data_IF_517498048649
#
_entry.id   IF_517498048649
#
_cell.length_a   1.000
_cell.length_b   1.000
_cell.length_c   1.000
_cell.angle_alpha   90.00
_cell.angle_beta   90.00
_cell.angle_gamma   90.00
#
_symmetry.space_group_name_H-M   'P 1'
#
loop_
_entity.id
_entity.type
_entity.pdbx_description
1 polymer ?
#
# COMPACT_ATOMS: atom_id res chain seq x y z
N UNK A 1 1.13 26.88 4.02
CA UNK A 1 -0.45 26.99 4.90
C UNK A 1 -0.91 25.88 4.49
N UNK A 2 0.10 24.36 4.57
CA UNK A 2 -0.75 22.84 4.54
C UNK A 2 -2.37 22.58 4.74
N UNK A 3 -3.57 23.15 3.69
CA UNK A 3 -4.55 23.19 4.06
C UNK A 3 -4.69 21.42 3.97
N UNK A 4 -4.51 21.24 5.22
CA UNK A 4 -4.84 19.57 5.42
C UNK A 4 -6.48 18.81 4.99
N UNK A 5 -6.94 18.95 4.03
CA UNK A 5 -8.08 18.64 4.02
C UNK A 5 -8.65 17.26 4.30
N UNK A 6 -9.24 17.46 5.64
CA UNK A 6 -9.54 16.20 6.17
C UNK A 6 -10.54 15.55 4.95
N UNK A 7 -10.00 14.57 4.63
CA UNK A 7 -10.66 13.68 3.41
C UNK A 7 -11.25 12.58 4.35
N UNK A 8 -12.55 12.03 4.00
CA UNK A 8 -13.13 11.28 4.47
C UNK A 8 -12.43 9.93 3.95
N UNK A 9 -12.61 8.50 4.98
CA UNK A 9 -11.73 7.03 4.28
C UNK A 9 -11.93 6.79 2.96
N UNK A 10 -13.24 7.21 2.26
CA UNK A 10 -13.26 6.57 1.04
C UNK A 10 -12.66 7.54 -0.02
N UNK A 11 -12.89 9.01 0.62
CA UNK A 11 -11.89 10.19 -0.48
C UNK A 11 -10.61 9.86 -0.34
N UNK A 12 -10.11 9.80 0.70
CA UNK A 12 -8.61 9.32 0.90
C UNK A 12 -8.42 8.14 -0.32
N UNK A 13 -8.86 7.02 -0.17
CA UNK A 13 -8.61 5.70 -1.00
C UNK A 13 -9.00 5.89 -1.97
N UNK A 14 -10.00 6.70 -2.71
CA UNK A 14 -10.10 7.20 -4.36
C UNK A 14 -9.06 7.94 -4.65
N UNK A 15 -8.58 9.32 -4.23
CA UNK A 15 -7.69 10.29 -4.23
C UNK A 15 -5.82 9.37 -4.49
N UNK A 16 -6.04 8.10 -3.69
CA UNK A 16 -4.72 7.61 -3.55
C UNK A 16 -4.53 6.24 -4.36
N UNK A 17 -5.82 5.68 -4.76
CA UNK A 17 -6.27 4.73 -6.03
C UNK A 17 -5.49 5.58 -7.28
N UNK A 18 -6.62 6.80 -7.63
CA UNK A 18 -6.27 7.56 -9.11
C UNK A 18 -4.52 7.78 -8.90
N UNK A 19 -4.08 8.43 -7.93
CA UNK A 19 -2.67 8.59 -7.91
C UNK A 19 -1.63 7.48 -8.28
N UNK A 20 -1.62 6.31 -7.64
CA UNK A 20 -1.44 5.10 -7.92
C UNK A 20 -1.24 4.53 -9.45
N UNK A 21 -2.44 5.00 -10.25
CA UNK A 21 -3.11 4.73 -11.71
C UNK A 21 -1.96 5.36 -12.84
N UNK A 22 -2.28 6.94 -11.75
CA UNK A 22 -1.50 7.57 -12.77
C UNK A 22 0.20 7.88 -13.00
N UNK A 23 0.53 6.21 -12.22
CA UNK A 23 1.86 6.57 -11.98
C UNK A 23 2.75 5.47 -13.43
N UNK A 24 1.55 4.60 -13.73
CA UNK A 24 1.54 3.83 -14.98
C UNK A 24 2.82 2.67 -14.58
N UNK A 25 3.76 3.29 -15.71
CA UNK A 25 4.88 1.78 -15.84
C UNK A 25 6.03 2.19 -14.71
N UNK A 26 6.29 3.27 -14.57
CA UNK A 26 7.45 3.73 -13.26
C UNK A 26 7.33 3.34 -11.79
N UNK A 27 6.23 2.37 -11.81
CA UNK A 27 5.40 2.76 -10.39
C UNK A 27 6.68 2.06 -9.06
N UNK A 28 7.30 1.12 -10.18
CA UNK A 28 8.84 0.44 -9.42
C UNK A 28 9.84 1.46 -8.56
N UNK A 29 9.93 2.10 -10.07
CA UNK A 29 10.80 3.27 -9.33
C UNK A 29 10.61 4.76 -8.45
N UNK A 30 9.33 4.22 -8.22
CA UNK A 30 8.55 5.27 -7.48
C UNK A 30 8.48 4.66 -5.93
N UNK A 31 8.57 3.78 -5.74
CA UNK A 31 8.80 2.53 -4.30
C UNK A 31 10.05 3.64 -3.35
N UNK A 32 9.00 4.36 -2.03
CA UNK A 32 9.63 4.81 -1.06
C UNK A 32 10.33 3.60 -0.35
N UNK A 33 9.24 2.78 0.30
CA UNK A 33 9.23 1.87 1.24
C UNK A 33 8.84 0.38 0.33
N UNK A 34 9.45 -0.71 1.07
CA UNK A 34 8.79 -1.89 1.12
C UNK A 34 8.88 -2.45 2.19
N UNK A 35 7.60 -3.46 2.66
CA UNK A 35 7.45 -3.87 4.00
C UNK A 35 7.60 -5.11 3.73
N UNK A 36 8.30 -5.94 4.12
CA UNK A 36 8.29 -7.63 4.18
C UNK A 36 8.04 -8.13 5.74
N UNK A 37 7.50 -9.34 5.44
CA UNK A 37 7.42 -10.13 6.60
C UNK A 37 9.23 -10.91 7.33
N UNK A 38 9.12 -11.77 8.21
CA UNK A 38 10.00 -12.54 8.72
C UNK A 38 10.62 -13.43 7.80
N UNK A 39 9.59 -13.53 7.22
CA UNK A 39 9.91 -14.85 5.51
C UNK A 39 10.22 -14.01 4.46
N UNK A 40 10.37 -13.00 3.97
CA UNK A 40 10.36 -12.15 3.52
C UNK A 40 9.54 -12.38 2.55
N UNK A 41 8.07 -12.48 2.73
CA UNK A 41 6.95 -12.56 1.37
C UNK A 41 6.66 -10.42 1.69
N UNK A 42 6.30 -10.02 0.36
CA UNK A 42 5.55 -9.26 0.33
C UNK A 42 4.55 -8.75 1.39
N UNK A 43 4.65 -7.77 1.60
CA UNK A 43 3.02 -7.68 2.79
C UNK A 43 2.60 -6.10 2.45
N UNK A 44 3.37 -5.18 2.01
CA UNK A 44 2.58 -3.73 1.46
C UNK A 44 3.74 -2.82 0.83
N UNK A 45 3.34 -1.58 0.02
CA UNK A 45 4.62 -0.95 -0.25
C UNK A 45 3.59 0.52 -0.14
N UNK A 46 4.77 2.08 -0.22
CA UNK A 46 4.59 3.36 -0.10
C UNK A 46 4.85 3.36 -1.36
N UNK A 47 4.56 4.22 -2.42
CA UNK A 47 4.87 4.94 -3.97
C UNK A 47 4.87 6.36 -3.50
N UNK A 48 6.05 7.20 -4.12
CA UNK A 48 5.78 8.98 -3.97
C UNK A 48 4.32 8.96 -5.59
N UNK A 49 3.73 9.63 -4.85
CA UNK A 49 2.77 10.19 -6.31
C UNK A 49 2.61 11.85 -5.80
N UNK A 50 2.28 12.35 -6.77
CA UNK A 50 1.69 13.61 -6.97
C UNK A 50 0.49 14.04 -5.66
N UNK A 51 -0.28 13.19 -5.52
CA UNK A 51 -0.92 13.35 -4.15
C UNK A 51 -0.38 13.36 -2.66
N UNK A 52 1.07 12.78 -2.73
CA UNK A 52 1.95 12.63 -1.73
C UNK A 52 1.88 11.18 -1.55
N UNK A 53 2.51 10.54 -0.59
CA UNK A 53 3.13 8.85 0.14
C UNK A 53 1.91 8.35 0.11
N UNK A 54 1.73 7.39 -1.03
CA UNK A 54 0.38 6.52 -0.96
C UNK A 54 1.27 4.72 -0.61
N UNK A 55 0.23 3.85 0.32
CA UNK A 55 0.48 3.46 0.97
C UNK A 55 -0.59 2.12 0.19
N UNK A 56 0.30 0.95 -0.27
CA UNK A 56 -0.68 -0.20 -1.13
C UNK A 56 -0.31 -1.21 -0.40
N UNK A 57 -1.87 -2.17 -0.19
CA UNK A 57 -1.46 -3.71 0.34
C UNK A 57 -2.45 -4.21 -0.20
N UNK A 58 -2.46 -5.50 -0.34
CA UNK A 58 -3.54 -7.24 -0.52
C UNK A 58 -4.31 -7.66 0.46
N UNK A 59 -5.04 -7.31 0.31
CA UNK A 59 -6.01 -8.03 1.64
C UNK A 59 -6.45 -9.38 0.67
N UNK A 60 -6.84 -10.42 1.28
CA UNK A 60 -6.89 -11.75 0.71
C UNK A 60 -5.93 -12.85 0.15
N UNK A 61 -6.27 -14.24 0.11
CA UNK A 61 -5.51 -14.83 -0.88
C UNK A 61 -4.92 -14.35 -1.97
N UNK A 62 -4.08 -14.30 -2.34
CA UNK A 62 -2.97 -14.04 -3.59
C UNK A 62 -2.10 -15.14 -3.88
N UNK A 63 -2.29 -15.12 -5.19
CA UNK A 63 -1.69 -16.56 -5.52
C UNK A 63 -0.52 -15.86 -6.38
N UNK A 64 0.69 -16.61 -6.07
CA UNK A 64 1.88 -16.99 -6.31
C UNK A 64 2.54 -16.77 -7.70
N UNK A 65 2.83 -15.79 -8.11
CA UNK A 65 3.71 -15.71 -9.33
C UNK A 65 3.77 -14.55 -10.46
N UNK A 66 4.42 -13.67 -10.87
CA UNK A 66 4.51 -12.99 -12.02
C UNK A 66 4.86 -13.80 -13.70
N UNK A 67 4.07 -14.67 -13.32
CA UNK A 67 4.39 -15.45 -14.91
C UNK A 67 3.07 -16.42 -15.01
N UNK A 68 1.94 -16.01 -14.93
CA UNK A 68 0.63 -16.88 -14.81
C UNK A 68 -0.32 -15.93 -14.89
N UNK A 69 0.14 -14.68 -15.85
CA UNK A 69 -1.24 -13.83 -15.96
C UNK A 69 -1.88 -14.32 -17.62
N UNK A 70 -2.58 -15.13 -17.41
CA UNK A 70 -3.58 -15.45 -18.19
C UNK A 70 -5.18 -14.47 -17.70
N UNK A 71 -5.30 -13.39 -18.64
CA UNK A 71 -6.88 -12.81 -18.06
C UNK A 71 -7.58 -13.77 -18.82
N UNK A 72 -7.98 -14.69 -18.08
CA UNK A 72 -9.46 -15.64 -18.30
C UNK A 72 -10.00 -15.55 -17.32
N UNK A 73 -11.48 -14.69 -17.82
CA UNK A 73 -12.29 -14.79 -17.21
C UNK A 73 -13.30 -15.95 -17.02
N UNK A 74 -13.95 -15.83 -15.63
CA UNK A 74 -15.23 -17.21 -15.20
C UNK A 74 -14.99 -17.64 -14.12
N UNK A 75 -15.56 -17.44 -13.14
CA UNK A 75 -15.71 -18.76 -11.70
C UNK A 75 -14.59 -18.54 -10.90
N UNK A 76 -14.49 -17.74 -9.43
CA UNK A 76 -14.61 -18.01 -8.34
C UNK A 76 -13.35 -18.55 -7.97
N UNK A 77 -12.05 -17.54 -8.01
CA UNK A 77 -10.98 -17.60 -6.87
C UNK A 77 -11.10 -16.08 -6.21
N UNK A 78 -11.15 -16.41 -4.69
CA UNK A 78 -11.36 -15.22 -3.94
C UNK A 78 -10.05 -13.89 -4.35
N UNK A 79 -10.55 -13.62 -4.79
CA UNK A 79 -9.03 -12.56 -5.82
C UNK A 79 -8.73 -11.80 -4.42
N UNK A 80 -7.48 -11.66 -4.27
CA UNK A 80 -7.18 -10.33 -3.28
C UNK A 80 -7.58 -9.24 -3.81
N UNK A 81 -8.08 -8.36 -2.67
CA UNK A 81 -8.52 -7.53 -2.89
C UNK A 81 -7.58 -6.19 -2.37
N UNK A 82 -7.15 -5.59 -3.17
CA UNK A 82 -6.22 -4.21 -3.38
C UNK A 82 -6.57 -3.06 -2.28
N UNK A 83 -5.88 -2.69 -0.87
CA UNK A 83 -6.31 -1.77 0.09
C UNK A 83 -4.97 -0.62 -1.02
N UNK A 84 -5.37 0.60 -0.93
CA UNK A 84 -4.63 1.95 -0.95
C UNK A 84 -5.51 2.78 -0.43
N UNK A 85 -4.78 3.19 0.47
CA UNK A 85 -4.53 4.86 1.39
C UNK A 85 -3.28 5.78 1.12
N UNK A 86 -4.02 7.15 1.50
CA UNK A 86 -2.86 8.45 1.09
C UNK A 86 -2.05 7.93 2.76
N UNK A 87 -0.60 8.28 2.96
CA UNK A 87 -0.03 8.07 4.11
C UNK A 87 -0.04 9.21 5.31
N UNK A 88 -0.37 10.60 4.42
CA UNK A 88 -1.02 11.80 5.78
C UNK A 88 -2.32 11.24 5.03
N UNK A 89 -2.53 11.52 5.96
CA UNK A 89 -4.57 11.07 5.66
C UNK A 89 -5.19 12.33 6.80
N UNK A 90 -4.30 12.98 7.11
CA UNK A 90 -4.54 14.18 8.47
C UNK A 90 -5.17 13.71 9.40
N UNK A 91 -5.77 14.54 10.25
CA UNK A 91 -6.30 14.61 11.39
C UNK A 91 -7.22 13.28 12.47
N UNK A 92 -8.15 12.88 11.04
CA UNK A 92 -9.22 11.54 11.27
C UNK A 92 -8.87 10.45 11.11
N UNK A 93 -7.61 10.28 10.16
CA UNK A 93 -6.68 8.97 9.86
C UNK A 93 -6.90 8.70 10.91
N UNK A 94 -6.78 6.78 11.23
CA UNK A 94 -6.33 6.13 11.97
C UNK A 94 -4.77 5.97 11.70
N UNK A 95 -4.03 5.46 12.94
CA UNK A 95 -2.77 5.35 12.47
C UNK A 95 -2.52 3.64 11.88
N UNK A 96 -3.43 2.77 12.08
CA UNK A 96 -2.91 1.24 11.85
C UNK A 96 -3.48 1.30 10.17
N UNK A 97 -2.67 0.62 9.28
CA UNK A 97 -3.18 0.54 7.83
C UNK A 97 -3.57 -1.26 7.90
N UNK A 98 -4.20 -1.97 7.36
CA UNK A 98 -4.48 -3.06 7.18
C UNK A 98 -3.62 -3.76 6.04
N UNK A 99 -2.69 -4.95 6.09
CA UNK A 99 -2.36 -5.59 5.26
C UNK A 99 -2.01 -7.06 5.68
N UNK A 100 -1.85 -7.78 4.40
CA UNK A 100 -1.41 -9.26 4.55
C UNK A 100 -0.60 -9.27 3.74
N UNK A 101 -0.16 -11.05 4.34
CA UNK A 101 0.70 -11.79 3.03
C UNK A 101 0.33 -12.51 3.72
N UNK A 102 1.03 -14.41 3.14
CA UNK A 102 1.08 -15.71 3.18
C UNK A 102 1.10 -15.76 4.38
N UNK A 103 1.70 -15.54 5.30
CA UNK A 103 1.99 -15.58 6.75
C UNK A 103 0.98 -15.24 7.68
N UNK A 104 -0.13 -14.21 7.12
CA UNK A 104 -1.30 -14.21 7.95
C UNK A 104 -1.35 -12.07 7.38
N UNK A 105 -2.26 -11.74 8.63
CA UNK A 105 -2.90 -10.70 8.84
C UNK A 105 -1.52 -9.64 9.13
N UNK A 106 -1.31 -8.23 8.86
CA UNK A 106 -0.53 -7.79 9.48
C UNK A 106 -1.64 -6.46 9.75
N UNK A 107 -0.92 -5.51 10.48
CA UNK A 107 -1.07 -3.81 10.67
C UNK A 107 -0.42 -3.35 11.05
N UNK A 108 0.19 -2.05 10.26
CA UNK A 108 1.23 -0.98 9.31
C UNK A 108 1.02 0.32 10.54
N UNK A 109 2.17 0.93 11.23
CA UNK A 109 1.67 2.34 11.57
C UNK A 109 1.53 3.61 10.25
N UNK A 110 0.66 4.34 10.33
CA UNK A 110 1.65 5.14 9.01
C UNK A 110 2.37 6.23 9.55
N UNK A 111 2.68 5.95 11.02
CA UNK A 111 3.90 7.13 11.71
C UNK A 111 5.06 6.36 11.55
N UNK A 112 5.24 5.21 11.76
CA UNK A 112 6.09 4.29 11.14
C UNK A 112 6.44 4.27 10.04
N UNK A 113 5.57 4.23 8.85
CA UNK A 113 6.00 4.01 7.85
C UNK A 113 6.46 5.59 7.34
N UNK A 114 5.68 6.51 7.64
CA UNK A 114 6.72 7.74 7.61
C UNK A 114 7.44 8.54 7.81
N UNK A 115 8.31 7.96 9.28
CA UNK A 115 9.24 7.74 9.61
C UNK A 115 10.59 6.90 9.11
N UNK A 116 10.19 5.92 8.57
CA UNK A 116 10.68 5.04 7.50
C UNK A 116 11.20 5.61 6.16
N UNK A 117 10.32 6.67 5.58
CA UNK A 117 10.21 7.55 4.87
C UNK A 117 11.35 9.01 4.73
N UNK A 118 11.57 9.26 6.21
CA UNK A 118 11.80 10.20 6.39
C UNK A 118 13.76 9.76 6.73
N UNK A 119 13.82 8.90 7.49
CA UNK A 119 14.97 8.02 7.82
C UNK A 119 15.69 7.75 6.03
N UNK A 120 15.05 7.55 4.86
CA UNK A 120 15.14 6.81 4.14
C UNK A 120 15.40 5.19 3.74
N UNK A 121 15.10 4.99 4.59
CA UNK A 121 14.63 3.36 4.89
C UNK A 121 13.81 2.71 3.88
N UNK A 122 14.60 2.07 2.59
CA UNK A 122 13.82 1.85 1.64
C UNK A 122 12.93 0.58 1.47
N UNK A 123 13.71 -0.21 3.05
CA UNK A 123 12.95 -1.89 3.41
C UNK A 123 12.65 -1.50 4.60
N UNK A 124 11.51 -2.11 5.26
CA UNK A 124 11.19 -2.84 6.86
C UNK A 124 10.95 -4.18 6.42
N UNK A 125 11.66 -4.87 7.65
CA UNK A 125 11.41 -6.09 8.16
C UNK A 125 10.43 -5.94 9.18
N UNK A 126 9.50 -6.93 9.12
CA UNK A 126 8.45 -7.09 10.05
C UNK A 126 9.00 -8.58 10.76
N UNK A 127 8.97 -8.30 12.06
CA UNK A 127 9.29 -9.36 12.90
C UNK A 127 8.40 -10.56 13.32
#
# INVERSE_FOLDING_TARGET
MNRHIDLSPTERQDVARQALDDLGKERDDRALVRVRCGRSHHVAAVFDTAAGPVFESLLGPHAHGDRDFVDTGHHGSLHATRYVDLLDGGHLAEDLVPARCECGIHELSRAELQRAIDAHQHTIQLS
#
